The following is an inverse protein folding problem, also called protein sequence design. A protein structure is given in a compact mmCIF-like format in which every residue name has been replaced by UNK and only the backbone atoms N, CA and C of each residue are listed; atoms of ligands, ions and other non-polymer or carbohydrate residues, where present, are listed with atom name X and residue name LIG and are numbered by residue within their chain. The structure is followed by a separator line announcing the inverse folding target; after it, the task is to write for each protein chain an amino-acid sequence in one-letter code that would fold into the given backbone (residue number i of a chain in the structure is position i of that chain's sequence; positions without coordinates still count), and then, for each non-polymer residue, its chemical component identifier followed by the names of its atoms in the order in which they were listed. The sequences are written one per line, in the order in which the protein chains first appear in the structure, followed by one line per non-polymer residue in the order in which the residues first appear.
data_IF_271035437389
#
_entry.id   IF_271035437389
#
_cell.length_a   1.000
_cell.length_b   1.000
_cell.length_c   1.000
_cell.angle_alpha   90.00
_cell.angle_beta   90.00
_cell.angle_gamma   90.00
#
_symmetry.space_group_name_H-M   'P 1'
#
loop_
_entity.id
_entity.type
_entity.pdbx_description
1 polymer ?
#
# COMPACT_ATOMS: atom_id res chain seq x y z
N UNK A 1 -2.20 -20.05 -14.51
CA UNK A 1 -0.89 -19.70 -14.53
C UNK A 1 -0.74 -18.22 -14.02
N UNK A 2 -1.41 -18.87 -12.69
CA UNK A 2 -1.67 -17.66 -11.54
C UNK A 2 -1.18 -17.27 -10.33
N UNK A 3 -0.21 -18.79 -9.96
CA UNK A 3 0.17 -19.47 -8.64
C UNK A 3 1.37 -19.01 -8.36
N UNK A 4 2.81 -18.28 -9.13
CA UNK A 4 3.66 -18.57 -8.39
C UNK A 4 4.19 -16.62 -8.18
N UNK A 5 3.48 -16.11 -8.13
CA UNK A 5 3.16 -14.89 -7.31
C UNK A 5 3.21 -14.32 -6.18
N UNK A 6 2.25 -15.27 -5.72
CA UNK A 6 1.92 -15.30 -4.60
C UNK A 6 2.93 -16.18 -3.34
N UNK A 7 3.77 -16.56 -3.68
CA UNK A 7 4.85 -17.42 -2.93
C UNK A 7 6.04 -16.27 -2.35
N UNK A 8 6.31 -15.16 -3.18
CA UNK A 8 6.85 -13.97 -3.15
C UNK A 8 6.82 -13.31 -1.67
N UNK A 9 5.87 -13.07 -1.30
CA UNK A 9 5.02 -12.27 -0.88
C UNK A 9 4.36 -13.19 0.73
N UNK A 10 5.69 -13.98 1.15
CA UNK A 10 4.83 -14.33 2.37
C UNK A 10 5.19 -14.11 3.28
N UNK A 11 5.22 -12.42 4.22
CA UNK A 11 4.93 -11.55 4.92
C UNK A 11 3.31 -11.54 5.38
N UNK A 12 3.45 -12.73 6.17
CA UNK A 12 1.94 -12.78 6.92
C UNK A 12 1.55 -12.00 7.23
N UNK A 13 -0.32 -12.34 6.50
CA UNK A 13 -1.25 -11.07 7.53
C UNK A 13 -1.20 -11.69 8.97
N UNK A 14 -0.55 -10.63 9.62
CA UNK A 14 -0.83 -10.46 11.01
C UNK A 14 -2.04 -10.29 11.28
N UNK A 15 -2.29 -10.56 12.63
CA UNK A 15 -3.82 -10.44 13.06
C UNK A 15 -4.12 -8.60 13.12
N UNK A 16 -3.15 -7.95 13.10
CA UNK A 16 -2.91 -6.43 12.55
C UNK A 16 -3.58 -5.86 11.35
N UNK A 17 -3.46 -6.85 10.54
CA UNK A 17 -3.62 -6.42 9.16
C UNK A 17 -2.67 -5.46 8.85
N UNK A 18 -1.47 -5.36 9.35
CA UNK A 18 -0.47 -4.53 8.67
C UNK A 18 0.77 -5.05 7.77
N UNK A 19 0.46 -4.67 6.59
CA UNK A 19 1.63 -5.11 5.25
C UNK A 19 2.82 -3.92 5.15
N UNK A 20 3.96 -4.62 5.63
CA UNK A 20 5.16 -3.51 5.22
C UNK A 20 6.22 -4.38 3.79
N UNK A 21 6.11 -3.27 3.14
CA UNK A 21 7.37 -4.09 1.62
C UNK A 21 8.35 -2.99 0.88
N UNK A 22 9.43 -3.30 0.30
CA UNK A 22 9.78 -2.82 -0.41
C UNK A 22 9.07 -2.92 -2.10
N UNK A 23 9.14 -1.74 -2.98
CA UNK A 23 8.51 -1.48 -4.40
C UNK A 23 9.55 -0.89 -4.92
N UNK A 24 10.43 -0.98 -5.69
CA UNK A 24 11.51 -0.58 -5.97
C UNK A 24 12.62 0.48 -6.23
N UNK A 25 12.95 0.67 -4.66
CA UNK A 25 13.50 1.65 -3.46
C UNK A 25 12.84 2.63 -3.02
N UNK A 26 11.23 1.96 -3.14
CA UNK A 26 10.36 2.82 -2.04
C UNK A 26 9.78 2.13 -1.01
N UNK A 27 9.85 2.54 0.23
CA UNK A 27 9.39 1.67 1.38
C UNK A 27 8.28 1.60 1.72
N UNK A 28 7.19 0.95 2.04
CA UNK A 28 5.68 1.43 2.40
C UNK A 28 5.32 0.18 3.59
N UNK A 29 4.17 0.75 4.10
CA UNK A 29 3.30 0.10 5.24
C UNK A 29 1.86 0.74 4.99
N UNK A 30 1.04 -0.23 5.25
CA UNK A 30 -0.17 -0.29 4.89
C UNK A 30 -0.94 -0.86 5.63
N UNK A 31 -2.18 -0.43 6.32
CA UNK A 31 -3.23 -1.46 6.84
C UNK A 31 -4.24 -1.77 6.11
N UNK A 32 -4.30 -3.14 5.74
CA UNK A 32 -5.27 -3.90 5.09
C UNK A 32 -6.33 -4.77 5.50
N UNK A 33 -7.32 -4.31 5.04
CA UNK A 33 -8.48 -5.60 5.76
C UNK A 33 -8.78 -6.55 5.07
N UNK A 34 -9.94 -7.58 5.11
CA UNK A 34 -10.32 -8.61 4.09
C UNK A 34 -11.42 -7.82 3.68
N UNK A 35 -12.22 -6.90 3.46
CA UNK A 35 -13.46 -6.43 2.93
C UNK A 35 -12.86 -5.10 3.37
N UNK A 36 -13.23 -4.22 1.68
CA UNK A 36 -13.06 -2.85 1.47
C UNK A 36 -14.51 -2.25 2.30
N UNK A 37 -13.68 -0.75 2.59
CA UNK A 37 -14.60 -0.19 3.36
C UNK A 37 -14.67 1.66 3.29
N UNK A 38 -15.70 2.21 3.93
CA UNK A 38 -15.73 3.68 3.46
C UNK A 38 -14.29 4.71 3.55
N UNK A 39 -13.58 3.82 4.62
CA UNK A 39 -12.46 4.27 5.01
C UNK A 39 -11.11 4.11 4.46
N UNK A 40 -11.49 3.02 3.13
CA UNK A 40 -9.98 2.79 2.46
C UNK A 40 -9.93 3.74 1.07
N UNK A 41 -8.89 3.46 0.98
CA UNK A 41 -8.20 3.93 -0.50
C UNK A 41 -9.43 4.13 -1.71
N UNK A 42 -10.02 4.65 -2.12
CA UNK A 42 -11.29 4.49 -3.02
C UNK A 42 -11.78 3.50 -2.71
N UNK A 43 -12.63 3.82 -1.47
CA UNK A 43 -13.37 2.11 -1.18
C UNK A 43 -12.79 0.91 -0.63
N UNK A 44 -11.50 0.90 -1.13
CA UNK A 44 -10.96 -0.24 -1.03
C UNK A 44 -10.22 -0.88 0.61
N UNK A 45 -9.75 -1.64 0.16
CA UNK A 45 -8.92 -2.47 1.77
C UNK A 45 -8.06 -2.05 2.56
N UNK A 46 -7.06 -0.95 1.89
CA UNK A 46 -6.66 -0.15 1.92
C UNK A 46 -7.03 1.16 3.07
N UNK A 47 -6.85 0.85 4.14
CA UNK A 47 -7.26 1.96 5.35
C UNK A 47 -5.94 2.69 5.93
N UNK A 48 -5.32 2.43 5.76
CA UNK A 48 -3.77 3.45 5.57
C UNK A 48 -2.79 3.21 4.94
N UNK A 49 -1.77 4.00 4.37
CA UNK A 49 -1.01 4.02 3.94
C UNK A 49 -0.07 4.75 4.07
N UNK A 50 1.72 4.39 4.27
CA UNK A 50 2.78 5.28 4.22
C UNK A 50 3.67 4.76 3.09
N UNK A 51 3.86 5.75 1.90
CA UNK A 51 5.16 5.23 1.21
C UNK A 51 6.40 6.41 1.28
N UNK A 52 7.30 5.89 1.40
CA UNK A 52 8.89 6.34 1.53
C UNK A 52 9.84 6.37 0.09
N UNK A 53 10.81 7.07 0.06
CA UNK A 53 11.79 6.92 -0.57
C UNK A 53 12.90 7.65 0.10
N UNK A 54 14.03 7.14 0.42
CA UNK A 54 15.14 7.79 1.05
C UNK A 54 14.76 8.38 2.34
N UNK A 55 13.77 8.23 2.97
CA UNK A 55 13.09 8.80 4.31
C UNK A 55 12.22 9.67 3.51
N UNK A 56 11.66 10.32 2.85
CA UNK A 56 10.57 11.64 2.35
C UNK A 56 9.51 10.58 2.73
N UNK A 57 8.52 11.04 2.64
CA UNK A 57 7.03 10.94 3.15
C UNK A 57 6.71 11.05 1.64
N UNK A 58 6.50 10.36 0.38
CA UNK A 58 6.24 10.85 -0.85
C UNK A 58 4.30 10.50 -0.86
N UNK A 59 4.24 9.56 -0.30
CA UNK A 59 2.48 9.87 -0.39
C UNK A 59 2.11 8.83 1.60
N UNK A 60 0.69 9.71 2.23
CA UNK A 60 0.59 9.45 3.35
C UNK A 60 -1.32 9.53 3.19
N UNK A 61 -1.68 8.45 3.75
CA UNK A 61 -3.00 8.35 4.18
C UNK A 61 -3.09 7.57 5.24
N UNK A 62 -4.16 8.30 5.83
CA UNK A 62 -4.92 7.93 7.16
C UNK A 62 -6.30 7.86 7.08
N UNK A 63 -6.83 7.29 6.26
CA UNK A 63 -8.52 7.38 5.88
C UNK A 63 -9.37 8.20 5.67
N UNK A 64 -7.96 9.17 4.74
CA UNK A 64 -8.13 10.88 4.20
C UNK A 64 -6.56 10.91 3.39
N UNK A 65 -6.45 11.27 2.79
CA UNK A 65 -4.93 11.89 2.25
C UNK A 65 -4.75 12.92 2.71
N UNK A 66 -3.13 12.88 3.73
CA UNK A 66 -2.64 13.54 4.33
C UNK A 66 -1.55 14.33 3.78
N UNK A 67 -0.87 13.44 2.35
CA UNK A 67 0.31 14.00 1.41
C UNK A 67 -0.81 12.58 0.21
N UNK A 68 -0.77 13.48 -0.69
CA UNK A 68 -1.56 12.80 -2.20
C UNK A 68 0.13 12.75 -2.95
N UNK A 69 0.02 11.90 -3.89
CA UNK A 69 1.95 11.76 -4.24
C UNK A 69 1.29 12.70 -6.13
N UNK A 70 2.36 13.71 -6.07
CA UNK A 70 2.27 14.89 -6.69
C UNK A 70 2.72 14.51 -7.96
N UNK A 71 3.81 13.45 -8.23
CA UNK A 71 4.24 13.47 -9.29
C UNK A 71 3.38 12.19 -10.39
N UNK A 72 3.75 12.02 -11.41
CA UNK A 72 3.16 10.86 -12.28
C UNK A 72 3.89 9.27 -11.56
N UNK A 73 5.45 9.51 -11.78
CA UNK A 73 5.86 8.27 -11.25
C UNK A 73 5.68 7.86 -9.68
N UNK A 74 5.10 9.28 -8.70
CA UNK A 74 4.89 8.70 -6.94
C UNK A 74 3.13 7.93 -7.52
N UNK A 75 2.45 8.12 -8.60
CA UNK A 75 1.40 8.00 -8.50
C UNK A 75 1.22 6.28 -9.01
N UNK A 76 2.13 6.15 -10.10
CA UNK A 76 2.54 4.78 -10.58
C UNK A 76 2.81 3.72 -9.48
N UNK A 77 3.56 4.44 -8.48
CA UNK A 77 4.12 3.56 -7.39
C UNK A 77 3.00 3.17 -6.52
N UNK A 78 2.00 4.47 -6.23
CA UNK A 78 0.44 4.32 -5.24
C UNK A 78 -0.30 2.76 -6.07
N UNK A 79 -0.15 3.45 -7.44
CA UNK A 79 -0.96 2.08 -7.97
C UNK A 79 -0.95 0.53 -8.06
N UNK A 80 0.83 0.67 -8.08
CA UNK A 80 1.29 -0.71 -7.94
C UNK A 80 1.29 -1.38 -6.43
N UNK A 81 1.52 -0.78 -5.76
CA UNK A 81 0.97 -0.93 -4.14
C UNK A 81 -0.19 -1.36 -4.33
N UNK A 82 -1.46 -0.73 -4.49
CA UNK A 82 -2.82 -1.05 -4.49
C UNK A 82 -3.09 -2.24 -4.73
N UNK A 83 -2.24 -2.80 -6.44
CA UNK A 83 -2.38 -3.70 -6.82
C UNK A 83 -2.47 -4.78 -6.25
N UNK A 84 -1.00 -5.01 -5.34
CA UNK A 84 -0.34 -5.98 -4.71
C UNK A 84 -0.83 -6.25 -3.71
N UNK A 85 -1.34 -5.48 -2.67
CA UNK A 85 -1.69 -5.54 -1.48
C UNK A 85 -3.30 -5.41 -1.48
N UNK A 86 -3.93 -4.69 -1.99
CA UNK A 86 -5.43 -3.86 -1.85
C UNK A 86 -6.24 -4.80 -2.42
#
# INVERSE_FOLDING_TARGET
MQNILKNLFLGRFKPSGWVHGQLKGYDFEAKVYDHPSTNGIDGGRISKLTIKRGGEIIAHYDRGWDVKPESKGRREVLERIKSLIG
#
